data_IF_465956598955
#
_entry.id   IF_465956598955
#
_cell.length_a   1.000
_cell.length_b   1.000
_cell.length_c   1.000
_cell.angle_alpha   90.00
_cell.angle_beta   90.00
_cell.angle_gamma   90.00
#
_symmetry.space_group_name_H-M   'P 1'
#
loop_
_entity.id
_entity.type
_entity.pdbx_description
1 polymer ?
#
# COMPACT_ATOMS: atom_id res chain seq x y z
N UNK A 1 0.32 37.60 -8.63
CA UNK A 1 -0.05 36.11 -8.95
C UNK A 1 -1.14 35.74 -8.10
N UNK A 2 -2.94 35.61 -8.45
CA UNK A 2 -3.74 35.40 -7.89
C UNK A 2 -3.86 33.84 -7.59
N UNK A 3 -3.14 33.14 -6.63
CA UNK A 3 -3.72 31.38 -6.21
C UNK A 3 -4.94 31.08 -5.60
N UNK A 4 -5.73 30.52 -6.02
CA UNK A 4 -7.11 29.89 -5.70
C UNK A 4 -6.56 28.84 -5.27
N UNK A 5 -6.46 28.24 -3.67
CA UNK A 5 -6.91 26.73 -3.26
C UNK A 5 -8.42 26.58 -2.67
N UNK A 6 -9.36 25.38 -3.73
CA UNK A 6 -10.08 24.79 -3.25
C UNK A 6 -9.76 23.36 -2.52
N UNK A 7 -10.42 22.91 -1.83
CA UNK A 7 -10.63 21.44 -1.15
C UNK A 7 -11.88 20.86 -1.66
N UNK A 8 -12.07 20.18 -2.46
CA UNK A 8 -13.18 19.12 -3.29
C UNK A 8 -14.08 19.37 -2.04
N UNK A 9 -14.09 18.86 -1.01
CA UNK A 9 -15.19 19.24 0.26
C UNK A 9 -15.58 19.88 0.67
N UNK A 10 -15.31 21.08 -0.19
CA UNK A 10 -15.81 22.43 0.26
C UNK A 10 -16.71 22.41 -0.73
N UNK A 11 -17.20 21.97 -2.04
CA UNK A 11 -17.79 22.52 -3.10
C UNK A 11 -18.55 20.80 -3.55
N UNK A 12 -18.27 20.14 -3.18
CA UNK A 12 -18.36 18.58 -3.72
C UNK A 12 -19.43 17.97 -2.71
N UNK A 13 -20.02 16.92 -3.42
CA UNK A 13 -21.05 16.72 -2.56
C UNK A 13 -19.92 15.00 -2.34
N UNK A 14 -19.24 15.15 -1.07
CA UNK A 14 -18.13 13.71 -1.28
C UNK A 14 -18.82 12.67 -0.27
N UNK A 15 -18.40 11.52 -0.88
CA UNK A 15 -19.11 10.29 0.65
C UNK A 15 -18.11 10.23 1.47
N UNK A 16 -18.16 10.18 2.93
CA UNK A 16 -17.25 9.66 3.72
C UNK A 16 -16.14 9.17 3.62
N UNK A 17 -15.26 9.07 4.23
CA UNK A 17 -13.90 8.78 4.22
C UNK A 17 -13.47 8.15 5.58
N UNK A 18 -13.48 6.95 5.91
CA UNK A 18 -12.99 6.15 7.09
C UNK A 18 -11.60 5.90 7.08
N UNK A 19 -10.18 6.12 7.83
CA UNK A 19 -9.21 6.00 7.73
C UNK A 19 -9.21 5.01 9.29
N UNK A 20 -8.84 3.66 9.20
CA UNK A 20 -8.92 2.68 10.01
C UNK A 20 -6.96 2.22 9.81
N UNK A 21 -6.36 2.23 11.02
CA UNK A 21 -5.57 1.64 11.50
C UNK A 21 -5.61 0.08 11.98
N UNK A 22 -5.17 -0.63 10.79
CA UNK A 22 -5.12 -1.99 11.52
C UNK A 22 -3.76 -2.43 12.08
N UNK A 23 -3.34 -2.37 13.17
CA UNK A 23 -2.06 -2.78 14.00
C UNK A 23 -1.49 -4.64 13.85
N UNK A 24 -0.27 -4.57 12.70
CA UNK A 24 -0.13 -5.84 12.88
C UNK A 24 1.64 -6.17 13.34
N UNK A 25 1.09 -6.99 14.47
CA UNK A 25 2.59 -7.43 15.99
C UNK A 25 3.37 -8.47 15.19
N UNK A 26 4.77 -8.15 14.86
CA UNK A 26 5.60 -9.32 14.95
C UNK A 26 5.35 -10.49 16.26
N UNK A 27 5.91 -11.56 16.01
CA UNK A 27 6.12 -12.81 17.09
C UNK A 27 7.64 -12.04 17.80
N UNK A 28 7.90 -12.65 19.08
CA UNK A 28 9.01 -12.11 19.28
C UNK A 28 10.36 -12.13 19.01
N UNK A 29 10.26 -13.84 18.08
CA UNK A 29 11.18 -13.71 17.10
C UNK A 29 11.60 -13.13 16.36
N UNK A 30 10.56 -12.59 15.39
CA UNK A 30 10.25 -11.86 14.36
C UNK A 30 10.94 -10.68 14.56
N UNK A 31 10.29 -10.20 15.68
CA UNK A 31 11.20 -8.62 16.51
C UNK A 31 12.20 -8.90 16.64
N UNK A 32 12.63 -9.50 17.08
CA UNK A 32 14.29 -9.84 17.57
C UNK A 32 15.19 -9.92 16.50
N UNK A 33 14.45 -10.38 15.13
CA UNK A 33 15.36 -10.32 13.89
C UNK A 33 15.27 -8.86 13.44
N UNK A 34 14.39 -8.06 13.25
CA UNK A 34 13.96 -6.64 13.04
C UNK A 34 14.73 -5.98 13.80
N UNK A 35 14.88 -5.62 15.05
CA UNK A 35 15.68 -4.68 15.89
C UNK A 35 17.15 -5.28 15.94
N UNK A 36 17.80 -6.61 15.54
CA UNK A 36 18.76 -6.94 15.46
C UNK A 36 19.35 -6.24 13.97
N UNK A 37 18.43 -6.22 12.74
CA UNK A 37 19.28 -5.42 11.37
C UNK A 37 19.16 -3.99 12.19
N UNK A 38 17.95 -4.03 12.89
CA UNK A 38 18.04 -2.08 12.86
C UNK A 38 19.11 -1.30 13.51
N UNK A 39 19.85 -2.16 14.53
CA UNK A 39 21.01 -2.25 15.59
C UNK A 39 21.96 -2.06 14.28
N UNK A 40 22.49 -3.61 14.02
CA UNK A 40 23.54 -3.21 12.95
C UNK A 40 23.45 -2.21 11.90
N UNK A 41 22.35 -2.04 11.07
CA UNK A 41 22.46 -1.33 10.10
C UNK A 41 22.96 0.25 11.19
N UNK A 42 22.50 0.59 12.33
CA UNK A 42 22.46 1.62 13.07
C UNK A 42 23.55 2.02 13.38
N UNK A 43 24.82 1.14 13.53
CA UNK A 43 26.38 0.66 13.64
C UNK A 43 27.60 0.91 12.62
N UNK A 44 26.57 0.41 11.91
CA UNK A 44 27.32 0.93 10.65
C UNK A 44 26.96 2.03 10.34
N UNK A 45 26.06 2.85 10.20
CA UNK A 45 25.97 4.25 9.95
C UNK A 45 26.55 5.64 10.90
N UNK A 46 27.26 4.63 12.30
CA UNK A 46 27.98 5.87 12.77
C UNK A 46 29.60 5.59 12.44
N UNK A 47 29.90 4.24 12.13
CA UNK A 47 31.65 4.15 12.11
C UNK A 47 31.53 4.63 10.26
N UNK A 48 30.69 4.79 9.30
CA UNK A 48 30.65 5.22 8.18
C UNK A 48 30.34 6.56 8.62
N UNK A 49 31.05 7.83 7.49
CA UNK A 49 30.30 9.17 7.62
C UNK A 49 28.77 9.52 7.17
N UNK A 50 28.28 9.60 8.22
CA UNK A 50 26.77 9.82 8.05
C UNK A 50 26.41 10.39 6.69
N UNK A 51 26.16 9.57 5.71
CA UNK A 51 25.53 10.19 4.08
C UNK A 51 23.50 10.18 4.21
N UNK A 52 23.26 11.21 3.99
CA UNK A 52 21.64 10.95 3.69
C UNK A 52 20.93 9.82 3.09
N UNK A 53 22.04 9.44 2.39
CA UNK A 53 21.60 8.08 1.40
C UNK A 53 21.71 6.83 2.26
N UNK A 54 22.58 6.57 3.32
CA UNK A 54 22.70 5.43 3.86
C UNK A 54 21.34 5.50 4.75
N UNK A 55 20.99 6.40 5.60
CA UNK A 55 20.01 6.74 5.95
C UNK A 55 18.51 6.35 5.39
N UNK A 56 18.49 6.86 4.48
CA UNK A 56 17.06 6.76 3.47
C UNK A 56 17.68 4.81 2.91
N UNK A 57 18.37 4.47 2.48
CA UNK A 57 18.73 3.13 2.82
C UNK A 57 18.44 2.24 3.75
N UNK A 58 18.69 2.85 4.83
CA UNK A 58 18.21 2.32 6.01
C UNK A 58 16.69 1.93 6.09
N UNK A 59 15.70 3.43 6.34
CA UNK A 59 14.58 3.58 6.31
C UNK A 59 13.63 2.38 4.91
N UNK A 60 14.51 2.37 3.80
CA UNK A 60 13.50 1.50 3.18
C UNK A 60 13.94 -0.16 2.95
N UNK A 61 15.21 -0.22 4.00
CA UNK A 61 15.10 -1.93 4.11
C UNK A 61 14.29 -1.93 5.61
N UNK A 62 14.34 -1.18 6.23
CA UNK A 62 13.40 -1.59 7.51
C UNK A 62 11.58 -1.70 6.95
N UNK A 63 11.31 -0.41 6.22
CA UNK A 63 10.10 -1.02 5.89
C UNK A 63 9.55 -2.12 4.90
N UNK A 64 11.00 -2.61 3.68
CA UNK A 64 11.04 -3.48 3.35
C UNK A 64 10.73 -4.71 4.56
N UNK A 65 11.12 -5.21 5.63
CA UNK A 65 11.31 -5.48 6.16
C UNK A 65 10.02 -5.92 7.33
N UNK A 66 9.42 -4.82 7.48
CA UNK A 66 7.97 -4.19 8.10
C UNK A 66 6.90 -4.96 6.89
N UNK A 67 7.17 -5.32 5.67
CA UNK A 67 5.94 -6.07 5.03
C UNK A 67 6.62 -7.23 5.07
N UNK A 68 7.58 -7.76 5.56
CA UNK A 68 7.41 -9.15 5.79
C UNK A 68 8.59 -9.89 4.97
N UNK A 69 9.62 -8.92 4.09
CA UNK A 69 10.20 -9.82 2.99
C UNK A 69 11.61 -8.24 2.71
N UNK A 70 12.55 -8.58 2.44
CA UNK A 70 13.72 -7.82 2.14
C UNK A 70 14.59 -8.39 1.39
N UNK A 71 15.11 -7.26 0.18
CA UNK A 71 15.98 -7.33 -0.79
C UNK A 71 17.47 -7.59 -0.21
N UNK A 72 18.34 -8.61 -0.87
CA UNK A 72 19.70 -8.43 -0.27
C UNK A 72 20.11 -7.57 -1.85
N UNK A 73 22.07 -7.56 -1.39
CA UNK A 73 22.85 -6.84 -2.38
C UNK A 73 22.29 -6.92 -4.19
N UNK A 74 21.82 -8.17 -3.92
CA UNK A 74 21.87 -9.27 -5.49
C UNK A 74 20.22 -8.95 -6.07
N UNK A 75 19.30 -7.91 -5.30
CA UNK A 75 18.02 -7.90 -4.89
C UNK A 75 17.29 -9.15 -5.26
N UNK A 76 17.86 -10.05 -4.50
CA UNK A 76 17.18 -11.40 -4.30
C UNK A 76 16.37 -11.26 -3.09
N UNK A 77 15.02 -11.67 -2.84
CA UNK A 77 14.22 -11.67 -2.20
C UNK A 77 14.22 -12.66 -0.96
N UNK A 78 14.69 -12.39 0.50
CA UNK A 78 14.77 -13.24 1.41
C UNK A 78 13.08 -12.56 2.11
N UNK A 79 12.36 -14.03 2.67
CA UNK A 79 11.41 -14.05 3.41
C UNK A 79 11.51 -13.83 4.85
N UNK A 80 10.63 -12.88 5.51
CA UNK A 80 10.97 -12.89 7.18
C UNK A 80 10.03 -13.11 7.56
N UNK A 81 8.54 -12.69 7.92
CA UNK A 81 7.35 -13.03 7.81
C UNK A 81 6.19 -12.81 7.37
N UNK A 82 5.05 -13.29 7.45
CA UNK A 82 3.69 -13.06 6.54
C UNK A 82 2.36 -12.28 7.30
N UNK A 83 2.79 -11.50 8.10
CA UNK A 83 2.28 -11.17 9.26
C UNK A 83 1.43 -9.76 8.68
N UNK A 84 1.58 -9.50 7.69
CA UNK A 84 0.41 -8.07 6.84
C UNK A 84 0.09 -9.46 6.09
N UNK A 85 -0.06 -10.37 5.24
CA UNK A 85 -0.68 -11.28 4.54
C UNK A 85 -1.54 -11.94 5.85
N UNK A 86 -1.51 -12.33 6.30
CA UNK A 86 -2.59 -13.00 7.49
C UNK A 86 -3.69 -12.04 7.69
N UNK A 87 -2.78 -10.63 8.44
CA UNK A 87 -4.13 -9.37 8.62
C UNK A 87 -4.44 -9.15 6.85
N UNK A 88 -4.34 -9.57 6.05
CA UNK A 88 -4.76 -8.67 4.78
C UNK A 88 -6.15 -9.90 4.33
N UNK A 89 -5.74 -10.99 4.90
CA UNK A 89 -6.41 -12.51 4.65
C UNK A 89 -8.01 -12.02 5.23
N UNK A 90 -7.96 -11.64 6.68
CA UNK A 90 -8.67 -11.30 7.48
C UNK A 90 -9.66 -9.93 7.13
N UNK A 91 -8.85 -8.95 6.37
CA UNK A 91 -9.18 -7.50 6.32
C UNK A 91 -10.34 -7.99 4.66
N UNK A 92 -9.74 -8.67 4.13
CA UNK A 92 -10.19 -9.29 2.44
C UNK A 92 -11.63 -10.19 3.28
N UNK A 93 -11.52 -11.27 4.44
CA UNK A 93 -13.05 -11.70 4.52
C UNK A 93 -13.88 -10.89 5.46
N UNK A 94 -13.07 -9.98 6.10
CA UNK A 94 -13.96 -9.15 6.67
C UNK A 94 -14.90 -8.09 5.56
N UNK A 95 -14.16 -7.95 4.24
CA UNK A 95 -15.30 -7.24 2.87
C UNK A 95 -16.05 -7.97 2.82
N UNK A 96 -16.65 -8.98 3.24
CA UNK A 96 -17.89 -9.89 2.93
C UNK A 96 -18.30 -10.13 1.16
N UNK A 97 -17.01 -9.99 0.50
CA UNK A 97 -17.34 -9.92 -0.75
C UNK A 97 -17.54 -8.81 -1.55
N UNK A 98 -17.54 -7.77 -0.60
CA UNK A 98 -17.50 -6.22 -1.48
C UNK A 98 -16.02 -6.19 -2.40
N UNK A 99 -16.05 -5.55 -3.18
CA UNK A 99 -14.65 -5.49 -3.52
C UNK A 99 -13.71 -4.57 -2.97
N UNK A 100 -12.42 -5.26 -3.19
CA UNK A 100 -11.22 -4.61 -2.37
C UNK A 100 -10.06 -4.25 -3.33
N UNK A 101 -9.73 -3.36 -3.17
CA UNK A 101 -8.19 -2.38 -4.06
C UNK A 101 -6.93 -2.57 -3.17
N UNK A 102 -6.18 -2.93 -2.98
CA UNK A 102 -5.11 -3.37 -2.23
C UNK A 102 -3.82 -2.23 -3.33
N UNK A 103 -3.32 -1.22 -2.31
CA UNK A 103 -1.85 -0.16 -2.73
C UNK A 103 -0.84 -1.26 -1.90
N UNK A 104 0.03 -1.87 -3.17
CA UNK A 104 1.31 -2.30 -2.68
C UNK A 104 2.77 -1.58 -3.25
N UNK A 105 3.74 -1.62 -2.49
CA UNK A 105 4.43 -0.77 -2.93
C UNK A 105 5.94 -1.62 -3.35
N UNK A 106 6.56 -2.73 -2.74
CA UNK A 106 7.63 -3.37 -3.14
C UNK A 106 7.29 -4.33 -4.44
N UNK A 107 8.03 -4.89 -4.98
CA UNK A 107 7.45 -6.11 -5.94
C UNK A 107 7.21 -7.57 -4.93
N UNK A 108 8.05 -7.60 -4.27
CA UNK A 108 8.02 -8.36 -3.36
C UNK A 108 6.53 -8.89 -2.76
N UNK A 109 5.88 -7.62 -2.54
CA UNK A 109 4.72 -7.54 -1.49
C UNK A 109 3.58 -7.88 -2.70
N UNK A 110 3.78 -7.15 -4.31
CA UNK A 110 2.78 -7.91 -5.26
C UNK A 110 2.57 -9.73 -5.15
N UNK A 111 4.13 -10.16 -5.17
CA UNK A 111 4.54 -11.83 -5.43
C UNK A 111 3.79 -12.05 -4.85
N UNK A 112 3.93 -11.90 -3.26
CA UNK A 112 3.48 -12.22 -2.27
C UNK A 112 2.22 -12.44 -2.00
N UNK A 113 1.31 -11.49 -2.27
CA UNK A 113 -0.25 -11.10 -2.39
C UNK A 113 -0.46 -12.24 -3.22
N UNK A 114 -0.24 -11.99 -4.47
CA UNK A 114 -0.43 -12.43 -6.08
C UNK A 114 -0.24 -14.70 -5.78
N UNK A 115 0.95 -14.82 -4.86
CA UNK A 115 0.38 -16.22 -4.34
C UNK A 115 -0.48 -17.19 -3.59
N UNK A 116 -0.60 -15.86 -2.50
CA UNK A 116 -1.78 -16.04 -1.54
C UNK A 116 -3.15 -15.84 -2.24
N UNK A 117 -3.45 -14.97 -2.54
CA UNK A 117 -4.54 -14.75 -2.98
C UNK A 117 -5.03 -14.55 -4.70
N UNK A 118 -6.30 -14.68 -4.72
CA UNK A 118 -6.49 -14.29 -6.19
C UNK A 118 -6.93 -13.43 -6.50
N UNK A 119 -5.91 -12.65 -6.71
CA UNK A 119 -5.58 -11.08 -7.10
C UNK A 119 -5.69 -10.61 -8.63
N UNK A 120 -5.76 -9.33 -9.26
CA UNK A 120 -5.86 -8.96 -10.24
C UNK A 120 -5.29 -7.94 -10.42
N UNK A 121 -4.01 -7.82 -10.97
CA UNK A 121 -3.55 -6.28 -11.13
C UNK A 121 -4.19 -5.55 -12.20
N UNK A 122 -4.50 -3.89 -11.71
CA UNK A 122 -4.87 -2.90 -12.35
C UNK A 122 -3.81 -2.19 -13.38
N UNK A 123 -3.92 -2.66 -14.56
CA UNK A 123 -2.35 -2.14 -15.62
C UNK A 123 -3.34 -1.78 -16.97
N UNK A 124 -4.08 -2.21 -17.30
CA UNK A 124 -4.58 -1.76 -18.31
C UNK A 124 -6.26 -1.19 -18.36
N UNK A 125 -6.74 -0.51 -19.52
CA UNK A 125 -7.87 0.00 -19.42
C UNK A 125 -9.20 -1.33 -19.72
N UNK A 126 -8.76 -2.32 -20.00
CA UNK A 126 -9.68 -3.50 -20.15
C UNK A 126 -9.69 -3.63 -18.55
N UNK A 127 -8.83 -3.41 -17.46
CA UNK A 127 -8.58 -4.20 -15.89
C UNK A 127 -9.50 -2.66 -15.06
N UNK A 128 -9.37 -1.62 -15.65
CA UNK A 128 -10.51 -0.83 -14.58
C UNK A 128 -11.65 -1.16 -15.16
N UNK A 129 -12.12 -1.31 -16.61
CA UNK A 129 -13.59 -1.33 -17.33
C UNK A 129 -14.28 -2.82 -15.98
N UNK A 130 -13.23 -3.70 -16.35
CA UNK A 130 -13.70 -5.14 -15.54
C UNK A 130 -14.01 -5.02 -14.15
N UNK A 131 -12.96 -3.83 -13.63
CA UNK A 131 -12.82 -3.28 -11.75
C UNK A 131 -14.50 -2.57 -11.40
N UNK A 132 -14.57 -1.70 -12.28
CA UNK A 132 -15.67 -1.02 -12.34
C UNK A 132 -17.25 -1.51 -12.61
N UNK A 133 -17.14 -2.52 -13.68
CA UNK A 133 -18.26 -3.22 -13.55
C UNK A 133 -18.79 -4.56 -12.74
N UNK A 134 -17.59 -4.85 -11.76
CA UNK A 134 -17.90 -5.66 -10.44
C UNK A 134 -17.27 -6.89 -11.01
N UNK A 135 -16.49 -7.28 -11.97
CA UNK A 135 -15.74 -8.61 -12.17
C UNK A 135 -14.72 -8.78 -11.62
N UNK A 136 -14.25 -8.30 -11.06
CA UNK A 136 -12.90 -8.46 -9.55
C UNK A 136 -13.05 -7.72 -8.44
N UNK A 137 -12.72 -9.05 -7.80
CA UNK A 137 -13.34 -8.82 -6.14
C UNK A 137 -11.83 -8.45 -5.31
N UNK A 138 -11.01 -8.82 -5.82
CA UNK A 138 -9.95 -8.30 -5.86
C UNK A 138 -9.16 -7.59 -6.30
N UNK A 139 -8.86 -6.43 -6.30
CA UNK A 139 -7.70 -5.47 -7.19
C UNK A 139 -6.60 -5.68 -6.15
N UNK A 140 -4.91 -5.39 -7.11
CA UNK A 140 -3.82 -4.60 -6.55
C UNK A 140 -3.33 -3.41 -7.45
N UNK A 141 -2.79 -2.62 -7.20
CA UNK A 141 -2.54 -1.64 -7.96
C UNK A 141 -1.47 -0.97 -7.14
N UNK A 142 -0.15 -0.35 -8.04
CA UNK A 142 1.34 -0.09 -7.69
C UNK A 142 0.96 2.01 -7.82
N UNK A 143 0.95 2.48 -6.38
CA UNK A 143 0.47 4.24 -6.26
C UNK A 143 1.16 4.98 -8.08
N UNK A 144 2.56 4.61 -8.05
CA UNK A 144 2.74 5.14 -9.04
C UNK A 144 2.34 4.93 -10.19
N UNK A 145 2.18 3.76 -10.48
CA UNK A 145 0.99 3.67 -11.33
C UNK A 145 -0.36 4.42 -12.18
N UNK A 146 -1.26 4.92 -10.75
CA UNK A 146 -2.32 5.64 -10.67
C UNK A 146 -2.05 6.97 -10.90
N UNK A 147 -1.11 7.35 -11.36
CA UNK A 147 -0.80 8.66 -11.95
C UNK A 147 -1.53 9.52 -12.71
N UNK A 148 -2.24 8.50 -13.68
CA UNK A 148 -2.60 8.94 -14.92
C UNK A 148 -4.32 8.69 -14.98
N UNK A 149 -5.07 9.22 -13.75
CA UNK A 149 -6.18 9.78 -13.92
C UNK A 149 -6.90 8.75 -13.69
N UNK A 150 -7.29 7.41 -13.38
CA UNK A 150 -7.66 6.22 -13.38
C UNK A 150 -8.97 6.65 -12.51
N UNK A 151 -10.04 6.26 -13.07
CA UNK A 151 -11.75 6.33 -12.22
C UNK A 151 -11.52 5.14 -12.08
N UNK A 152 -11.87 4.58 -10.64
CA UNK A 152 -11.87 3.26 -9.82
C UNK A 152 -13.29 3.04 -8.99
N UNK A 153 -13.60 4.56 -8.80
CA UNK A 153 -14.75 4.74 -7.72
C UNK A 153 -15.98 3.97 -7.84
N UNK A 154 -16.53 3.40 -9.16
CA UNK A 154 -17.51 2.52 -9.27
C UNK A 154 -17.20 1.27 -9.37
N UNK A 155 -16.60 0.72 -8.90
CA UNK A 155 -16.19 -0.72 -8.59
C UNK A 155 -15.94 -1.36 -7.35
N UNK A 156 -15.61 -0.20 -6.46
CA UNK A 156 -15.04 -0.22 -5.16
C UNK A 156 -15.38 0.45 -3.91
N UNK A 157 -15.42 0.65 -2.92
CA UNK A 157 -15.07 1.58 -1.88
C UNK A 157 -13.72 1.35 -0.98
N UNK A 158 -13.40 0.26 -0.53
CA UNK A 158 -12.50 -0.55 0.51
C UNK A 158 -11.28 -0.38 -0.78
N UNK A 159 -10.18 0.46 0.24
CA UNK A 159 -8.70 0.60 -0.16
C UNK A 159 -7.64 -0.20 1.40
N UNK A 160 -7.31 -0.79 0.86
CA UNK A 160 -5.87 -1.57 1.83
C UNK A 160 -4.53 -0.92 1.15
N UNK A 161 -4.28 -0.19 2.27
CA UNK A 161 -2.70 0.07 2.26
C UNK A 161 -1.55 -1.23 2.89
N UNK A 162 -1.23 -1.73 1.87
CA UNK A 162 -0.79 -3.08 2.60
C UNK A 162 0.91 -2.59 2.60
N UNK A 163 1.47 -1.71 1.55
CA UNK A 163 3.09 -1.12 2.22
C UNK A 163 2.52 0.62 1.88
N UNK A 164 2.71 1.46 2.81
CA UNK A 164 3.11 3.20 2.36
C UNK A 164 3.52 3.76 1.77
N UNK A 165 3.72 4.37 0.66
CA UNK A 165 4.39 5.30 -0.02
C UNK A 165 5.25 6.20 1.08
N UNK A 166 6.23 6.63 0.83
CA UNK A 166 7.23 8.04 1.21
C UNK A 166 6.40 9.57 0.54
N UNK A 167 5.96 9.26 -0.24
CA UNK A 167 5.20 10.78 -0.68
C UNK A 167 3.92 10.77 -1.00
N UNK A 168 3.71 11.44 -0.17
CA UNK A 168 2.27 12.31 0.15
C UNK A 168 1.12 12.78 -0.97
N UNK A 169 1.53 13.00 -1.91
CA UNK A 169 1.20 12.95 -3.39
C UNK A 169 0.96 11.60 -4.34
N UNK A 170 1.57 10.84 -3.85
CA UNK A 170 1.47 9.59 -4.52
C UNK A 170 0.41 8.86 -3.53
N UNK A 171 0.14 8.94 -1.91
CA UNK A 171 -0.78 8.29 -0.85
C UNK A 171 -2.21 9.16 -1.22
N UNK A 172 -2.01 10.56 -1.35
CA UNK A 172 -3.18 11.50 -1.56
C UNK A 172 -4.05 10.98 -3.15
N UNK A 173 -3.12 10.97 -4.49
CA UNK A 173 -3.51 10.49 -5.56
C UNK A 173 -4.54 9.25 -5.69
N UNK A 174 -3.69 8.26 -4.81
CA UNK A 174 -4.44 6.62 -4.85
C UNK A 174 -5.74 6.46 -3.87
N UNK A 175 -5.61 7.60 -3.07
CA UNK A 175 -6.95 7.46 -2.03
C UNK A 175 -7.82 7.64 -2.98
N UNK A 176 -7.30 8.89 -3.77
CA UNK A 176 -8.25 9.58 -4.74
C UNK A 176 -8.97 9.29 -5.60
N UNK A 177 -8.51 7.87 -6.25
CA UNK A 177 -9.08 7.10 -7.34
C UNK A 177 -10.65 6.51 -6.44
N UNK A 178 -10.87 5.90 -5.52
CA UNK A 178 -12.17 5.83 -4.76
C UNK A 178 -12.74 6.46 -3.90
N UNK A 179 -11.88 7.33 -3.39
CA UNK A 179 -12.70 8.63 -2.34
C UNK A 179 -12.95 9.92 -3.39
N UNK A 180 -13.85 10.07 -4.62
CA UNK A 180 -14.02 11.53 -5.21
C UNK A 180 -15.22 11.34 -5.74
N UNK A 181 -16.06 12.29 -6.31
CA UNK A 181 -17.58 12.76 -6.47
C UNK A 181 -17.72 11.81 -7.60
N UNK A 182 -18.84 11.01 -7.40
CA UNK A 182 -19.47 9.76 -8.00
C UNK A 182 -19.49 8.78 -7.01
N UNK A 183 -18.61 8.25 -6.32
CA UNK A 183 -18.50 7.56 -5.11
C UNK A 183 -20.21 7.63 -4.45
N UNK A 184 -20.59 6.60 -4.62
CA UNK A 184 -22.00 6.39 -3.44
C UNK A 184 -21.50 5.66 -2.19
N UNK A 185 -20.86 5.17 -2.11
CA UNK A 185 -20.52 4.71 -0.71
C UNK A 185 -19.56 5.10 0.11
N UNK A 186 -19.32 5.10 1.38
CA UNK A 186 -18.65 4.97 2.34
C UNK A 186 -17.32 4.34 1.86
N UNK A 187 -15.99 5.25 1.67
CA UNK A 187 -14.67 4.82 1.41
C UNK A 187 -14.00 4.60 2.68
N UNK A 188 -13.66 3.48 2.61
CA UNK A 188 -12.89 2.78 3.56
C UNK A 188 -11.33 2.25 3.19
#
# INVERSE_FOLDING_TARGET
DITISMKSTDFLKMPECVINEVPVYLSPDEQDIYDTFREDMVIKLKTDEIDAVNAAVLSGKLLQMANGAVYDEDSKTHQIHDRKLDALEDLIEGANGKPVLIAYWYNHDLERICKRFDVRQIKTSKDIADWNSGNIQVAVIHPASAGHGLNLQSGGSTLIWFGLTWSLELYQQTNARLWRQGQRDTVV
#
